data_IF_989322360964
#
_entry.id   IF_989322360964
#
_cell.length_a   1.000
_cell.length_b   1.000
_cell.length_c   1.000
_cell.angle_alpha   90.00
_cell.angle_beta   90.00
_cell.angle_gamma   90.00
#
_symmetry.space_group_name_H-M   'P 1'
#
loop_
_entity.id
_entity.type
_entity.pdbx_description
1 polymer ?
#
# COMPACT_ATOMS: atom_id res chain seq x y z
N UNK A 1 -1.24 56.96 -14.88
CA UNK A 1 -2.78 57.25 -14.31
C UNK A 1 -3.34 56.07 -14.29
N UNK A 2 -4.24 56.13 -13.30
CA UNK A 2 -5.80 55.20 -13.19
C UNK A 2 -5.34 53.64 -12.72
N UNK A 3 -5.36 53.70 -10.80
CA UNK A 3 -5.60 52.98 -10.08
C UNK A 3 -7.16 51.89 -10.33
N UNK A 4 -7.23 51.45 -10.10
CA UNK A 4 -8.66 50.59 -9.55
C UNK A 4 -8.37 49.52 -8.56
N UNK A 5 -8.83 50.30 -7.69
CA UNK A 5 -9.67 49.65 -6.21
C UNK A 5 -11.05 48.84 -6.02
N UNK A 6 -10.54 47.88 -5.71
CA UNK A 6 -11.95 47.49 -5.10
C UNK A 6 -11.63 46.22 -4.39
N UNK A 7 -11.75 46.61 -2.86
CA UNK A 7 -12.95 46.53 -2.33
C UNK A 7 -13.83 45.22 -2.09
N UNK A 8 -13.29 44.66 -0.85
CA UNK A 8 -13.73 44.53 0.51
C UNK A 8 -15.15 43.96 0.27
N UNK A 9 -15.09 42.80 0.81
CA UNK A 9 -16.86 42.07 1.47
C UNK A 9 -16.75 40.85 2.08
N UNK A 10 -16.36 40.90 3.08
CA UNK A 10 -16.98 40.68 4.50
C UNK A 10 -18.04 39.52 4.32
N UNK A 11 -17.32 38.64 5.20
CA UNK A 11 -18.51 37.66 5.63
C UNK A 11 -17.72 36.63 6.41
N UNK A 12 -17.86 36.80 7.42
CA UNK A 12 -17.58 35.91 9.00
C UNK A 12 -19.41 35.21 8.78
N UNK A 13 -18.88 33.63 8.69
CA UNK A 13 -20.53 33.35 9.44
C UNK A 13 -19.40 32.16 10.24
N UNK A 14 -19.10 32.22 11.49
CA UNK A 14 -18.97 31.68 12.91
C UNK A 14 -19.96 31.03 12.82
N UNK A 15 -19.95 29.57 13.13
CA UNK A 15 -21.23 28.82 13.21
C UNK A 15 -20.23 27.93 14.61
N UNK A 16 -20.24 28.34 15.73
CA UNK A 16 -20.66 27.82 16.82
C UNK A 16 -21.99 26.55 16.66
N UNK A 17 -21.21 25.31 17.08
CA UNK A 17 -22.35 24.44 17.07
C UNK A 17 -21.78 23.08 17.45
N UNK A 18 -21.46 22.57 19.20
CA UNK A 18 -22.23 21.37 19.64
C UNK A 18 -21.10 20.64 19.89
N UNK A 19 -19.91 20.36 20.63
CA UNK A 19 -19.16 19.17 21.27
C UNK A 19 -21.10 18.25 21.98
N UNK A 20 -20.76 17.07 21.67
CA UNK A 20 -21.54 16.23 22.54
C UNK A 20 -20.62 14.97 22.47
N UNK A 21 -19.99 15.16 23.99
CA UNK A 21 -19.20 13.73 24.20
C UNK A 21 -20.33 12.77 24.43
N UNK A 22 -20.42 11.27 23.09
CA UNK A 22 -21.00 10.16 23.97
C UNK A 22 -20.20 9.20 24.96
N UNK A 23 -20.39 9.25 25.62
CA UNK A 23 -20.57 8.21 26.76
C UNK A 23 -20.75 7.01 26.65
N UNK A 24 -20.27 5.99 26.75
CA UNK A 24 -20.46 4.60 25.99
C UNK A 24 -18.91 4.10 27.12
N UNK A 25 -19.62 3.49 28.54
CA UNK A 25 -20.26 2.77 29.12
C UNK A 25 -19.48 1.39 29.22
N UNK A 26 -18.65 1.49 29.86
CA UNK A 26 -17.65 -0.48 30.18
C UNK A 26 -18.74 -1.40 30.62
N UNK A 27 -18.44 -2.20 29.60
CA UNK A 27 -18.58 -3.66 29.72
C UNK A 27 -17.67 -4.45 30.46
N UNK A 28 -17.48 -4.62 31.48
CA UNK A 28 -16.70 -5.58 32.39
C UNK A 28 -17.74 -7.25 31.98
N UNK A 29 -17.03 -8.18 31.45
CA UNK A 29 -17.23 -9.26 31.54
C UNK A 29 -15.77 -9.96 31.36
N UNK A 30 -15.76 -10.63 32.75
CA UNK A 30 -15.68 -11.95 33.63
C UNK A 30 -14.97 -12.94 33.37
N UNK A 31 -13.77 -13.11 33.91
CA UNK A 31 -13.14 -14.21 34.31
C UNK A 31 -14.25 -15.34 34.37
N UNK A 32 -13.91 -16.30 33.92
CA UNK A 32 -14.31 -17.69 33.84
C UNK A 32 -13.08 -18.91 34.02
N UNK A 33 -13.51 -20.06 34.92
CA UNK A 33 -12.17 -20.68 35.28
C UNK A 33 -11.50 -21.60 34.95
N UNK A 34 -9.74 -21.77 35.59
CA UNK A 34 -9.43 -22.91 35.55
C UNK A 34 -10.29 -23.84 35.87
N UNK A 35 -10.20 -25.35 35.18
CA UNK A 35 -9.87 -26.75 35.60
C UNK A 35 -9.28 -27.38 34.36
N UNK A 36 -8.05 -28.18 35.00
CA UNK A 36 -7.95 -28.91 35.82
C UNK A 36 -7.87 -30.31 35.90
N UNK A 37 -6.77 -31.05 35.84
CA UNK A 37 -6.51 -32.29 36.22
C UNK A 37 -6.10 -33.18 35.05
N UNK A 38 -5.03 -33.62 35.12
CA UNK A 38 -4.82 -35.02 35.47
C UNK A 38 -4.76 -36.16 34.53
N UNK A 39 -3.57 -37.06 34.66
CA UNK A 39 -2.88 -37.84 35.03
C UNK A 39 -2.68 -38.25 32.95
N UNK A 40 -1.17 -39.12 33.16
CA UNK A 40 -0.64 -39.87 33.68
C UNK A 40 -0.90 -41.57 32.92
N UNK A 41 0.65 -41.79 32.34
CA UNK A 41 0.80 -43.10 31.99
C UNK A 41 1.86 -43.16 30.83
N UNK A 42 2.89 -43.43 30.49
CA UNK A 42 3.51 -44.06 30.87
C UNK A 42 3.06 -45.47 29.58
N UNK A 43 3.90 -45.39 28.57
CA UNK A 43 4.92 -46.63 27.97
C UNK A 43 5.60 -46.57 26.86
N UNK A 44 6.70 -46.94 27.14
CA UNK A 44 7.81 -47.03 26.18
C UNK A 44 7.53 -47.73 25.03
N UNK A 45 8.05 -47.17 23.70
CA UNK A 45 8.28 -48.57 22.82
C UNK A 45 9.30 -47.72 21.79
N UNK A 46 10.29 -48.31 21.89
CA UNK A 46 11.75 -48.25 21.51
C UNK A 46 11.86 -48.32 20.07
N UNK A 47 12.74 -48.36 19.64
CA UNK A 47 13.17 -46.94 18.12
C UNK A 47 12.91 -47.65 16.59
N UNK A 48 13.21 -47.32 15.79
CA UNK A 48 13.51 -47.65 14.50
C UNK A 48 13.98 -46.20 13.63
N UNK A 49 15.50 -46.83 13.81
CA UNK A 49 16.68 -45.58 12.28
C UNK A 49 16.04 -45.57 11.55
N UNK A 50 15.37 -44.64 11.04
CA UNK A 50 14.76 -44.24 9.56
C UNK A 50 15.62 -43.35 9.32
N UNK A 51 17.35 -43.02 8.32
CA UNK A 51 18.11 -41.76 8.67
C UNK A 51 17.08 -41.28 7.15
N UNK A 52 16.13 -40.37 7.21
CA UNK A 52 15.52 -39.82 6.06
C UNK A 52 16.76 -38.48 5.91
N UNK A 53 17.46 -38.43 5.06
CA UNK A 53 18.40 -37.24 4.41
C UNK A 53 17.34 -36.09 4.16
N UNK A 54 17.46 -35.21 5.22
CA UNK A 54 16.84 -33.67 4.80
C UNK A 54 17.89 -33.46 3.78
N UNK A 55 17.69 -33.01 2.24
CA UNK A 55 17.90 -32.14 1.64
C UNK A 55 17.35 -30.90 1.94
N UNK A 56 18.13 -30.50 2.74
CA UNK A 56 18.17 -28.76 3.02
C UNK A 56 18.79 -28.20 1.57
N UNK A 57 17.54 -27.93 0.72
CA UNK A 57 17.75 -26.96 -0.73
C UNK A 57 17.75 -25.90 0.10
N UNK A 58 18.05 -24.78 -0.68
CA UNK A 58 18.16 -23.45 -0.53
C UNK A 58 17.09 -23.07 -1.13
N UNK A 59 15.78 -22.76 0.23
CA UNK A 59 14.71 -21.73 -0.48
C UNK A 59 14.90 -20.38 -0.28
N UNK A 60 15.47 -19.91 -1.32
CA UNK A 60 15.70 -18.16 -2.20
C UNK A 60 14.05 -18.32 -1.71
N UNK A 61 13.97 -17.55 -0.89
CA UNK A 61 13.25 -16.67 -0.52
C UNK A 61 12.85 -15.69 -1.62
N UNK A 62 12.22 -15.63 -2.69
CA UNK A 62 11.56 -14.56 -3.51
C UNK A 62 10.81 -13.32 -2.62
N UNK A 63 11.17 -11.97 -3.40
CA UNK A 63 10.41 -11.06 -2.29
C UNK A 63 9.08 -11.11 -3.07
N UNK A 64 8.14 -11.80 -2.24
CA UNK A 64 7.05 -12.33 -2.53
C UNK A 64 5.35 -10.77 -2.23
N UNK A 65 6.42 -9.61 -2.08
CA UNK A 65 5.38 -8.72 -1.44
C UNK A 65 5.40 -7.67 -2.26
N UNK A 66 5.94 -7.70 -3.45
CA UNK A 66 5.46 -6.54 -4.67
C UNK A 66 4.42 -6.93 -5.92
N UNK A 67 4.45 -8.20 -5.80
CA UNK A 67 3.84 -9.23 -6.69
C UNK A 67 2.36 -9.16 -6.41
N UNK A 68 2.36 -8.78 -5.13
CA UNK A 68 0.70 -8.80 -4.71
C UNK A 68 -0.43 -7.81 -4.87
N UNK A 69 0.38 -6.30 -4.78
CA UNK A 69 -0.10 -5.21 -5.01
C UNK A 69 -0.85 -4.94 -6.07
N UNK A 70 -0.09 -5.22 -7.20
CA UNK A 70 -0.86 -4.83 -8.81
C UNK A 70 -1.06 -6.49 -9.36
N UNK A 71 -1.56 -7.00 -9.89
CA UNK A 71 -2.37 -8.17 -10.88
C UNK A 71 -1.63 -7.84 -11.82
N UNK A 72 -0.87 -8.55 -12.75
CA UNK A 72 -0.73 -9.00 -14.05
C UNK A 72 0.98 -8.77 -14.03
N UNK A 73 0.97 -8.75 -15.65
CA UNK A 73 2.98 -8.50 -16.05
C UNK A 73 3.38 -7.09 -15.40
N UNK A 74 4.70 -7.25 -15.06
CA UNK A 74 5.41 -5.88 -15.21
C UNK A 74 5.39 -5.51 -16.47
N UNK A 75 5.37 -3.98 -16.82
CA UNK A 75 5.42 -3.41 -17.67
C UNK A 75 6.51 -2.71 -17.99
N UNK A 76 6.73 -1.99 -17.23
CA UNK A 76 7.54 -0.40 -16.97
C UNK A 76 7.96 -0.67 -15.58
N UNK A 77 9.24 -0.35 -15.54
CA UNK A 77 9.90 0.56 -14.56
C UNK A 77 10.63 1.70 -14.29
N UNK A 78 10.41 2.19 -13.63
CA UNK A 78 11.21 4.17 -13.62
C UNK A 78 11.90 4.41 -12.35
N UNK A 79 12.93 3.65 -12.06
CA UNK A 79 14.26 4.05 -10.99
C UNK A 79 14.66 5.22 -10.92
N UNK A 80 14.21 6.12 -9.75
CA UNK A 80 14.94 7.29 -9.24
C UNK A 80 15.88 7.13 -7.74
N UNK A 81 16.49 7.93 -7.36
CA UNK A 81 17.21 8.05 -6.14
C UNK A 81 16.81 7.42 -4.92
N UNK A 82 15.12 7.73 -4.56
CA UNK A 82 15.13 7.48 -3.44
C UNK A 82 13.61 5.76 -3.66
N UNK A 83 13.80 5.76 -4.85
CA UNK A 83 12.25 5.07 -5.04
C UNK A 83 11.96 4.24 -6.43
N UNK A 84 11.12 3.30 -6.64
CA UNK A 84 11.14 3.30 -8.51
C UNK A 84 9.47 2.98 -8.45
N UNK A 85 9.20 3.40 -9.67
CA UNK A 85 7.34 3.33 -9.94
C UNK A 85 7.49 2.36 -10.66
N UNK A 86 6.46 1.28 -10.82
CA UNK A 86 5.92 0.02 -11.32
C UNK A 86 5.09 0.23 -11.93
N UNK A 87 4.95 -0.24 -13.59
CA UNK A 87 3.58 -0.38 -13.59
C UNK A 87 3.25 -1.61 -14.51
N UNK A 88 2.77 -2.18 -14.06
CA UNK A 88 1.91 -3.70 -14.35
C UNK A 88 0.69 -3.55 -15.41
N UNK A 89 0.05 -4.49 -16.16
CA UNK A 89 -0.84 -4.74 -17.17
C UNK A 89 -1.34 -6.18 -16.86
N UNK A 90 -2.95 -5.62 -16.59
CA UNK A 90 -3.87 -7.26 -16.57
C UNK A 90 -4.70 -7.21 -18.05
N UNK A 91 -4.81 -8.38 -18.66
CA UNK A 91 -5.82 -8.00 -19.83
C UNK A 91 -6.44 -6.61 -19.81
N UNK A 92 -7.73 -6.05 -19.61
CA UNK A 92 -7.99 -4.80 -19.72
C UNK A 92 -7.43 -3.37 -18.38
N UNK A 93 -6.87 -3.96 -17.46
CA UNK A 93 -6.46 -2.88 -16.74
C UNK A 93 -5.02 -2.77 -16.31
N UNK A 94 -4.43 -1.60 -16.03
CA UNK A 94 -2.93 -1.15 -15.57
C UNK A 94 -2.96 -0.87 -13.88
N UNK A 95 -1.81 -1.16 -13.15
CA UNK A 95 -2.01 -0.68 -12.09
C UNK A 95 -0.79 -0.27 -11.84
N UNK A 96 -0.34 0.71 -11.05
CA UNK A 96 0.80 0.96 -10.79
C UNK A 96 1.21 1.26 -9.31
N UNK A 97 2.37 1.06 -8.97
CA UNK A 97 2.86 1.57 -6.99
C UNK A 97 4.27 1.96 -7.40
N UNK A 98 4.24 3.05 -6.84
CA UNK A 98 5.60 3.11 -5.80
C UNK A 98 6.08 2.40 -4.94
N UNK A 99 7.73 2.23 -4.99
CA UNK A 99 8.25 1.57 -3.71
C UNK A 99 9.24 2.19 -3.65
N UNK A 100 8.97 2.39 -2.20
CA UNK A 100 10.39 2.97 -1.42
C UNK A 100 11.56 1.92 -1.93
N UNK A 101 12.80 2.43 -2.19
CA UNK A 101 14.54 2.18 -2.16
C UNK A 101 15.05 1.73 -0.73
N UNK A 102 14.39 2.46 0.21
CA UNK A 102 15.04 1.65 1.46
C UNK A 102 13.72 2.01 2.33
N UNK A 103 13.08 0.90 2.74
CA UNK A 103 12.17 0.75 3.49
C UNK A 103 12.20 1.27 4.92
N UNK A 104 11.15 1.22 5.65
CA UNK A 104 11.19 1.88 7.31
C UNK A 104 10.46 2.87 7.51
N UNK A 105 11.79 4.19 7.90
CA UNK A 105 11.07 5.30 7.43
C UNK A 105 9.99 6.24 7.30
N UNK A 106 8.64 6.61 7.65
CA UNK A 106 7.73 7.54 6.94
C UNK A 106 8.36 8.35 6.08
N UNK A 107 7.99 8.57 4.76
CA UNK A 107 8.14 9.40 4.24
C UNK A 107 6.75 9.73 2.78
N UNK A 108 6.55 10.91 2.94
CA UNK A 108 5.72 11.30 1.38
C UNK A 108 5.86 10.55 1.01
N UNK A 109 5.19 9.94 0.11
CA UNK A 109 5.18 8.92 -1.22
C UNK A 109 3.53 9.02 -1.76
N UNK A 110 3.84 9.47 -3.39
CA UNK A 110 2.85 9.43 -4.26
C UNK A 110 2.83 8.35 -5.34
N UNK A 111 1.84 7.68 -5.90
CA UNK A 111 1.42 7.21 -7.34
C UNK A 111 0.33 7.51 -8.13
N UNK A 112 0.42 7.99 -9.18
CA UNK A 112 -0.56 8.55 -10.12
C UNK A 112 -0.42 7.67 -11.26
N UNK A 113 -1.81 7.36 -11.62
CA UNK A 113 -1.64 6.73 -13.47
C UNK A 113 -2.80 7.43 -13.86
N UNK A 114 -2.84 7.83 -14.95
CA UNK A 114 -3.52 8.55 -15.44
C UNK A 114 -3.92 7.49 -17.12
N UNK A 115 -5.31 7.24 -17.37
CA UNK A 115 -5.41 6.93 -19.21
C UNK A 115 -5.67 7.81 -20.23
N UNK A 116 -5.51 7.67 -20.97
CA UNK A 116 -5.70 8.72 -21.86
C UNK A 116 -7.05 9.31 -22.03
N UNK A 117 -7.23 10.43 -22.06
CA UNK A 117 -8.30 10.84 -21.74
C UNK A 117 -9.53 10.53 -20.81
N UNK A 118 -9.24 10.14 -19.85
CA UNK A 118 -9.56 9.96 -18.42
C UNK A 118 -8.86 10.80 -17.30
N UNK A 119 -9.54 10.64 -15.98
CA UNK A 119 -8.94 11.42 -14.98
C UNK A 119 -7.54 10.37 -14.60
N UNK A 120 -6.60 10.94 -13.76
CA UNK A 120 -5.52 10.63 -12.86
C UNK A 120 -6.13 9.82 -12.00
N UNK A 121 -6.05 8.40 -11.11
CA UNK A 121 -6.26 7.91 -9.96
C UNK A 121 -4.77 7.63 -9.38
N UNK A 122 -4.96 8.29 -8.12
CA UNK A 122 -3.97 8.87 -7.15
C UNK A 122 -3.96 8.31 -5.45
N UNK A 123 -2.92 7.69 -5.35
CA UNK A 123 -2.31 7.72 -3.80
C UNK A 123 -2.12 8.50 -3.31
N UNK A 124 -1.38 8.90 -2.22
CA UNK A 124 -0.82 9.97 -1.55
C UNK A 124 -0.60 10.18 -0.38
N UNK A 125 0.40 10.17 0.21
CA UNK A 125 0.18 10.09 1.94
C UNK A 125 2.25 9.32 2.36
N UNK A 126 1.72 9.89 4.03
CA UNK A 126 3.38 8.89 4.43
C UNK A 126 2.86 7.37 4.64
N UNK A 127 4.31 7.20 3.73
CA UNK A 127 4.58 5.37 3.35
C UNK A 127 5.36 5.01 3.84
N UNK A 128 5.78 3.57 4.52
CA UNK A 128 7.39 3.06 4.64
C UNK A 128 7.91 2.26 3.92
N UNK A 129 6.80 1.54 2.92
CA UNK A 129 7.33 0.44 2.50
C UNK A 129 6.78 0.78 0.27
N UNK A 130 5.68 1.26 -0.12
CA UNK A 130 5.12 1.89 -0.80
C UNK A 130 3.72 2.22 -0.70
N UNK A 131 3.68 3.36 -1.81
CA UNK A 131 2.35 3.91 -2.30
C UNK A 131 1.55 3.56 -3.49
N UNK A 132 0.06 3.29 -2.91
CA UNK A 132 -0.63 2.53 -3.95
C UNK A 132 -1.18 1.32 -3.52
N UNK A 133 -1.60 0.00 -4.24
CA UNK A 133 -1.57 -0.14 -5.65
C UNK A 133 -2.92 1.05 -6.21
N UNK A 134 -3.11 1.53 -7.59
CA UNK A 134 -3.53 2.57 -8.26
C UNK A 134 -3.80 1.72 -9.34
N UNK A 135 -5.30 1.78 -9.74
CA UNK A 135 -5.55 0.82 -10.87
C UNK A 135 -6.49 1.81 -12.02
N UNK A 136 -6.26 1.68 -12.81
CA UNK A 136 -7.35 1.93 -14.16
C UNK A 136 -7.87 1.04 -15.21
N UNK A 137 -8.55 1.45 -15.94
CA UNK A 137 -8.85 0.57 -17.12
C UNK A 137 -8.30 1.07 -18.51
N UNK A 138 -7.78 0.18 -18.69
CA UNK A 138 -6.73 0.75 -19.74
C UNK A 138 -6.81 -0.31 -20.82
N UNK A 139 -7.91 -0.74 -21.30
CA UNK A 139 -8.24 -1.23 -23.09
C UNK A 139 -8.00 -0.64 -23.46
N UNK A 140 -7.08 -0.96 -24.84
CA UNK A 140 -6.56 -0.06 -25.92
C UNK A 140 -6.04 1.29 -25.61
N UNK A 141 -6.40 1.95 -24.48
CA UNK A 141 -5.34 3.59 -24.53
C UNK A 141 -4.52 3.06 -23.29
N UNK A 142 -3.47 4.44 -24.14
CA UNK A 142 -2.20 4.57 -23.32
C UNK A 142 -2.46 5.26 -21.43
N UNK A 143 -1.84 4.74 -21.34
CA UNK A 143 -1.79 5.52 -20.09
C UNK A 143 -0.15 5.89 -19.36
N UNK A 144 -0.19 6.93 -18.90
CA UNK A 144 1.10 7.75 -17.85
C UNK A 144 1.00 7.54 -16.47
N UNK A 145 2.23 6.61 -15.79
CA UNK A 145 2.25 6.45 -14.64
C UNK A 145 3.42 7.55 -13.90
N UNK A 146 3.26 8.10 -13.09
CA UNK A 146 3.89 9.30 -12.29
C UNK A 146 3.82 8.58 -10.87
N UNK A 147 5.53 8.61 -10.27
CA UNK A 147 5.90 8.30 -8.75
C UNK A 147 6.41 9.39 -8.31
N UNK A 148 6.85 9.20 -6.84
CA UNK A 148 7.54 10.29 -5.84
C UNK A 148 7.30 9.19 -4.72
N UNK A 149 9.01 9.39 -3.66
CA UNK A 149 9.19 9.27 -2.46
C UNK A 149 9.84 10.10 -2.10
N UNK A 150 9.16 11.08 -0.84
CA UNK A 150 10.65 12.16 -0.87
C UNK A 150 10.33 13.25 -1.86
N UNK A 151 11.61 14.01 -1.84
CA UNK A 151 11.86 15.03 -2.79
C UNK A 151 12.07 14.47 -4.20
N UNK A 152 12.42 13.02 -4.25
CA UNK A 152 12.38 12.31 -6.17
C UNK A 152 11.43 12.19 -6.53
N UNK A 153 11.57 12.00 -7.92
CA UNK A 153 10.39 11.43 -8.81
C UNK A 153 10.45 10.71 -9.97
N UNK A 154 9.53 10.25 -10.56
CA UNK A 154 10.19 9.67 -11.99
C UNK A 154 8.57 9.08 -12.66
N UNK A 155 8.47 9.14 -14.25
CA UNK A 155 7.10 9.07 -15.01
C UNK A 155 7.77 8.42 -15.93
N UNK A 156 6.67 7.32 -16.12
CA UNK A 156 6.79 7.17 -17.82
C UNK A 156 6.52 7.77 -19.08
N UNK A 157 5.63 8.73 -18.89
CA UNK A 157 4.99 9.42 -20.22
C UNK A 157 4.05 8.53 -20.67
N UNK A 158 3.09 8.80 -21.78
CA UNK A 158 2.45 7.57 -22.45
C UNK A 158 3.28 6.38 -22.45
N UNK A 159 2.54 5.35 -22.15
CA UNK A 159 2.81 3.44 -22.85
C UNK A 159 1.91 2.94 -22.28
N UNK A 160 1.82 1.86 -23.09
CA UNK A 160 0.67 0.45 -23.65
C UNK A 160 -0.64 1.10 -24.25
N UNK A 161 0.03 1.85 -25.25
CA UNK A 161 -1.05 2.37 -26.58
C UNK A 161 -1.20 1.47 -27.14
#
# INVERSE_FOLDING_TARGET
>A
MKANVFDEVGGVDEVDGVERPLRSSGRRGRSGPTVGRRMAAALLVLPLLGALGLVLGPTGSAPAQAASACPGRLVKTVTFSTGSLRVYKSRAYACAVTVAKKPGARRTMRVSLQPRGGRAVVDSGSFTKLAGPVTVHALNRCVRASGSVGGSSGSTGWILC
#
